data_IF_485232705720
#
_entry.id   IF_485232705720
#
_cell.length_a   1.000
_cell.length_b   1.000
_cell.length_c   1.000
_cell.angle_alpha   90.00
_cell.angle_beta   90.00
_cell.angle_gamma   90.00
#
_symmetry.space_group_name_H-M   'P 1'
#
loop_
_entity.id
_entity.type
_entity.pdbx_description
1 polymer ?
#
# COMPACT_ATOMS: atom_id res chain seq x y z
N UNK A 1 -15.42 -27.03 -14.58
CA UNK A 1 -15.81 -25.82 -14.29
C UNK A 1 -14.74 -25.40 -14.59
N UNK A 2 -14.74 -24.30 -15.96
CA UNK A 2 -13.90 -23.45 -16.13
C UNK A 2 -13.07 -22.21 -15.02
N UNK A 3 -11.51 -22.45 -15.24
CA UNK A 3 -11.05 -21.66 -14.66
C UNK A 3 -11.01 -20.03 -15.43
N UNK A 4 -10.94 -18.90 -14.64
CA UNK A 4 -10.47 -17.50 -15.36
C UNK A 4 -9.34 -17.41 -15.32
N UNK A 5 -8.90 -16.93 -16.48
CA UNK A 5 -7.76 -16.45 -16.32
C UNK A 5 -7.44 -14.90 -15.88
N UNK A 6 -6.30 -14.21 -14.85
CA UNK A 6 -6.45 -13.42 -13.91
C UNK A 6 -6.64 -11.81 -15.08
N UNK A 7 -7.86 -11.28 -15.32
CA UNK A 7 -7.80 -10.52 -15.90
C UNK A 7 -6.97 -9.25 -16.26
N UNK A 8 -6.00 -8.73 -15.14
CA UNK A 8 -4.78 -7.70 -15.12
C UNK A 8 -3.76 -8.50 -15.99
N UNK A 9 -3.68 -10.21 -16.17
CA UNK A 9 -2.42 -10.25 -16.82
C UNK A 9 -2.65 -10.40 -17.94
N UNK A 10 -3.96 -9.88 -18.71
CA UNK A 10 -4.36 -10.20 -20.33
C UNK A 10 -4.02 -8.82 -20.72
N UNK A 11 -4.27 -7.99 -19.87
CA UNK A 11 -3.81 -6.27 -19.76
C UNK A 11 -2.48 -6.12 -20.25
N UNK A 12 -1.49 -6.52 -19.04
CA UNK A 12 -0.71 -6.19 -18.96
C UNK A 12 0.46 -6.10 -20.32
N UNK A 13 1.16 -4.99 -20.43
CA UNK A 13 1.72 -5.02 -21.66
C UNK A 13 0.67 -4.08 -23.11
N UNK A 14 -0.46 -4.23 -22.81
CA UNK A 14 -1.17 -3.79 -23.83
C UNK A 14 -1.83 -2.06 -23.29
N UNK A 15 -2.34 -1.88 -22.15
CA UNK A 15 -3.41 -0.71 -21.59
C UNK A 15 -2.59 -0.91 -20.45
N UNK A 16 -1.90 -2.14 -19.86
CA UNK A 16 -2.11 -2.02 -18.07
C UNK A 16 -0.48 -2.38 -17.81
N UNK A 17 0.04 -1.02 -16.92
CA UNK A 17 1.85 -1.48 -16.55
C UNK A 17 1.72 -2.78 -15.71
N UNK A 18 2.83 -3.04 -15.50
CA UNK A 18 3.54 -4.21 -13.96
C UNK A 18 3.43 -3.02 -13.15
N UNK A 19 2.98 -3.58 -12.10
CA UNK A 19 2.80 -2.98 -10.34
C UNK A 19 4.27 -3.26 -9.93
N UNK A 20 5.15 -3.64 -10.41
CA UNK A 20 6.70 -3.99 -10.10
C UNK A 20 7.84 -3.74 -11.15
N UNK A 21 8.58 -2.72 -11.41
CA UNK A 21 9.15 -2.52 -12.73
C UNK A 21 10.65 -2.55 -11.95
N UNK A 22 11.40 -3.35 -12.41
CA UNK A 22 12.86 -3.40 -11.76
C UNK A 22 13.68 -4.86 -12.45
N UNK A 23 14.56 -5.07 -12.19
CA UNK A 23 15.68 -6.33 -12.71
C UNK A 23 16.72 -6.58 -11.86
N UNK A 24 16.60 -7.82 -11.30
CA UNK A 24 17.25 -8.68 -10.81
C UNK A 24 18.52 -9.87 -11.06
N UNK A 25 19.32 -10.16 -10.13
CA UNK A 25 19.96 -11.00 -10.87
C UNK A 25 19.30 -12.64 -10.19
N UNK A 26 19.87 -13.72 -10.41
CA UNK A 26 18.96 -15.06 -10.02
C UNK A 26 19.39 -14.88 -8.45
N UNK A 27 20.46 -14.61 -8.27
CA UNK A 27 20.45 -14.42 -6.50
C UNK A 27 19.66 -13.73 -5.68
N UNK A 28 19.33 -12.37 -6.19
CA UNK A 28 19.15 -11.34 -5.39
C UNK A 28 16.93 -11.11 -5.72
N UNK A 29 16.88 -11.74 -6.60
CA UNK A 29 15.29 -12.01 -7.31
C UNK A 29 14.37 -12.22 -6.42
N UNK A 30 14.60 -13.27 -5.09
CA UNK A 30 13.80 -13.68 -4.46
C UNK A 30 13.84 -12.99 -3.29
N UNK A 31 15.05 -12.69 -3.04
CA UNK A 31 14.86 -11.60 -1.83
C UNK A 31 13.92 -10.08 -2.30
N UNK A 32 14.16 -9.39 -3.46
CA UNK A 32 13.36 -8.37 -4.09
C UNK A 32 11.92 -8.39 -3.86
N UNK A 33 11.72 -9.54 -4.32
CA UNK A 33 9.96 -10.36 -4.40
C UNK A 33 9.39 -10.46 -3.01
N UNK A 34 10.39 -10.32 -1.56
CA UNK A 34 9.69 -10.97 -0.49
C UNK A 34 10.04 -9.31 -0.02
N UNK A 35 10.92 -8.93 -0.49
CA UNK A 35 10.93 -7.21 0.42
C UNK A 35 9.37 -6.65 -0.29
N UNK A 36 9.24 -6.88 -1.52
CA UNK A 36 8.22 -5.58 -2.11
C UNK A 36 7.09 -6.20 -1.64
N UNK A 37 6.73 -7.34 -1.41
CA UNK A 37 5.70 -8.32 -1.04
C UNK A 37 5.60 -7.52 0.83
N UNK A 38 6.50 -7.56 1.37
CA UNK A 38 6.29 -6.95 2.62
C UNK A 38 5.86 -5.37 2.47
N UNK A 39 6.54 -4.50 1.75
CA UNK A 39 5.99 -3.15 1.42
C UNK A 39 5.28 -3.18 1.26
N UNK A 40 4.41 -4.09 -0.03
CA UNK A 40 2.84 -3.87 -0.19
C UNK A 40 1.90 -4.28 1.16
N UNK A 41 2.28 -4.73 2.04
CA UNK A 41 1.32 -5.98 2.61
C UNK A 41 1.38 -4.63 3.95
N UNK A 42 2.41 -4.02 4.18
CA UNK A 42 2.34 -2.92 5.30
C UNK A 42 1.73 -1.68 4.96
N UNK A 43 2.17 -1.24 3.67
CA UNK A 43 1.05 -0.55 3.08
C UNK A 43 -0.32 -0.20 3.22
N UNK A 44 -0.52 -1.72 2.66
CA UNK A 44 -2.26 -2.02 2.63
C UNK A 44 -2.72 -1.98 4.19
N UNK A 45 -1.80 -2.65 4.75
CA UNK A 45 -2.27 -3.02 6.26
C UNK A 45 -2.54 -1.82 7.27
N UNK A 46 -1.61 -0.80 6.95
CA UNK A 46 -1.32 0.62 7.93
C UNK A 46 -3.18 0.99 7.93
N UNK A 47 -3.34 1.01 6.63
CA UNK A 47 -4.76 2.05 5.81
C UNK A 47 -5.43 0.51 5.83
N UNK A 48 -5.84 -0.57 6.80
CA UNK A 48 -7.08 -1.26 6.27
C UNK A 48 -7.87 -1.03 7.85
N UNK A 49 -8.89 -0.93 7.50
CA UNK A 49 -9.93 -0.54 8.56
C UNK A 49 -9.21 -2.32 9.55
N UNK A 50 -9.00 -1.52 11.00
CA UNK A 50 -8.76 -2.45 11.90
C UNK A 50 -10.56 -2.59 12.06
N UNK A 51 -10.42 -3.98 12.25
CA UNK A 51 -11.82 -4.30 12.53
C UNK A 51 -11.50 -4.51 13.84
N UNK A 52 -11.74 -3.21 15.06
CA UNK A 52 -11.75 -3.24 15.94
C UNK A 52 -12.81 -3.67 16.64
N UNK A 53 -12.94 -5.05 16.79
CA UNK A 53 -14.19 -5.60 17.29
C UNK A 53 -14.39 -4.83 18.59
N UNK A 54 -14.27 -3.26 18.91
CA UNK A 54 -14.55 -2.24 20.36
C UNK A 54 -16.18 -2.80 20.07
N UNK A 55 -17.02 -3.76 21.01
CA UNK A 55 -17.96 -3.70 21.24
C UNK A 55 -18.44 -2.06 22.18
N UNK A 56 -18.06 -1.31 21.46
CA UNK A 56 -18.88 -0.29 21.79
C UNK A 56 -19.66 0.53 21.05
N UNK A 57 -21.10 0.24 21.21
CA UNK A 57 -21.95 0.46 20.63
C UNK A 57 -21.85 2.29 20.46
N UNK A 58 -22.40 2.55 18.88
CA UNK A 58 -21.97 3.88 18.77
C UNK A 58 -23.36 4.73 19.57
N UNK A 59 -23.19 5.36 20.58
CA UNK A 59 -23.95 6.28 21.64
C UNK A 59 -24.42 7.07 20.67
N UNK A 60 -25.97 6.71 20.13
CA UNK A 60 -26.80 7.93 19.03
C UNK A 60 -26.36 8.86 19.91
N UNK A 61 -26.15 10.09 20.31
CA UNK A 61 -26.56 11.53 20.89
C UNK A 61 -27.72 11.70 19.74
N UNK A 62 -28.77 11.72 20.13
CA UNK A 62 -29.95 12.17 19.70
C UNK A 62 -29.68 13.82 18.82
N UNK A 63 -30.01 13.71 18.09
CA UNK A 63 -30.18 15.53 17.35
C UNK A 63 -28.99 15.65 16.31
N UNK A 64 -28.05 14.77 15.68
CA UNK A 64 -27.66 14.51 14.57
C UNK A 64 -28.22 13.67 13.22
N UNK A 65 -28.77 14.45 12.23
CA UNK A 65 -29.76 14.14 11.43
C UNK A 65 -28.99 12.80 10.55
N UNK A 66 -26.97 13.22 10.47
CA UNK A 66 -25.77 12.21 9.29
C UNK A 66 -25.12 11.90 10.23
N UNK A 67 -24.38 10.84 10.38
CA UNK A 67 -23.75 10.31 10.73
C UNK A 67 -22.30 10.83 10.27
N UNK A 68 -21.36 11.65 10.69
CA UNK A 68 -20.79 12.59 10.13
C UNK A 68 -18.98 11.82 10.45
N UNK A 69 -19.13 10.75 10.09
CA UNK A 69 -18.03 9.76 10.02
C UNK A 69 -17.71 9.94 8.78
N UNK A 70 -17.45 10.56 7.86
CA UNK A 70 -17.08 10.12 6.17
C UNK A 70 -15.51 8.96 6.83
N UNK A 71 -15.61 8.31 5.88
CA UNK A 71 -14.56 6.96 5.76
C UNK A 71 -13.10 8.02 5.97
N UNK A 72 -12.46 8.11 7.03
CA UNK A 72 -11.00 8.91 6.99
C UNK A 72 -10.06 8.34 6.82
N UNK A 73 -10.34 6.92 5.92
CA UNK A 73 -9.37 6.05 5.27
C UNK A 73 -9.11 6.39 3.89
N UNK A 74 -7.86 6.82 3.66
CA UNK A 74 -7.38 6.94 2.34
C UNK A 74 -7.43 5.08 1.38
N UNK A 75 -8.38 5.37 0.69
CA UNK A 75 -8.38 4.31 -0.05
C UNK A 75 -7.69 3.70 -1.34
N UNK A 76 -6.62 2.64 -0.75
CA UNK A 76 -5.46 2.67 -1.83
C UNK A 76 -5.96 1.65 -2.81
N UNK A 77 -5.68 1.87 -4.10
CA UNK A 77 -5.85 0.86 -5.20
C UNK A 77 -4.75 0.05 -5.64
N UNK A 78 -3.72 0.52 -5.89
CA UNK A 78 -2.91 -0.30 -6.04
C UNK A 78 -1.12 0.30 -5.63
N UNK A 79 -0.28 0.01 -5.40
CA UNK A 79 1.22 -0.14 -4.73
C UNK A 79 2.51 -0.30 -5.85
N UNK A 80 2.51 0.14 -6.54
CA UNK A 80 3.77 0.03 -7.81
C UNK A 80 4.95 0.33 -7.25
N UNK A 81 5.96 -0.46 -7.65
CA UNK A 81 7.68 -0.52 -7.20
C UNK A 81 8.43 -0.21 -7.73
N UNK A 82 9.49 0.54 -7.93
CA UNK A 82 10.66 0.62 -8.74
C UNK A 82 11.52 0.06 -8.47
N UNK A 83 12.56 -0.28 -8.45
CA UNK A 83 13.84 -0.45 -8.18
C UNK A 83 15.05 0.12 -8.89
N UNK A 84 15.69 0.84 -8.83
CA UNK A 84 17.06 1.24 -9.58
C UNK A 84 18.20 0.84 -8.59
N UNK A 85 19.62 1.03 -9.07
CA UNK A 85 20.63 0.53 -8.15
C UNK A 85 21.38 1.48 -7.01
N UNK A 86 20.49 3.04 -7.02
CA UNK A 86 20.47 4.15 -5.98
C UNK A 86 19.38 4.46 -5.45
N UNK A 87 17.72 3.59 -6.08
CA UNK A 87 17.18 4.19 -5.37
C UNK A 87 16.30 3.20 -5.34
N UNK A 88 14.83 3.12 -4.09
CA UNK A 88 13.43 2.67 -4.27
C UNK A 88 12.40 3.73 -4.26
N UNK A 89 12.00 3.61 -5.38
CA UNK A 89 10.81 4.21 -5.58
C UNK A 89 9.38 3.64 -5.55
N UNK A 90 8.63 3.80 -4.81
CA UNK A 90 7.02 3.03 -4.28
C UNK A 90 6.17 4.50 -4.64
N UNK A 91 5.25 4.12 -5.61
CA UNK A 91 4.37 4.87 -6.05
C UNK A 91 2.79 4.34 -5.31
N UNK A 92 1.96 4.89 -4.33
CA UNK A 92 1.32 4.62 -4.28
C UNK A 92 -0.12 5.11 -4.63
N UNK A 93 -1.29 4.53 -5.04
CA UNK A 93 -2.54 5.15 -5.84
C UNK A 93 -3.18 5.02 -4.81
N UNK A 94 -3.98 6.09 -4.93
CA UNK A 94 -4.78 6.27 -3.72
C UNK A 94 -6.33 7.41 -3.64
N UNK A 95 -7.41 7.40 -3.57
CA UNK A 95 -8.75 8.15 -4.01
C UNK A 95 -8.57 9.57 -2.63
N UNK A 96 -7.61 9.17 -1.58
CA UNK A 96 -7.65 10.47 -0.84
C UNK A 96 -6.21 10.60 -0.40
N UNK A 97 -5.04 11.15 -1.21
CA UNK A 97 -3.50 11.12 -0.98
C UNK A 97 -3.14 11.93 0.20
N UNK A 98 -4.12 13.65 0.58
CA UNK A 98 -4.11 14.44 1.48
C UNK A 98 -3.95 13.48 3.10
N UNK A 99 -4.72 12.37 3.08
CA UNK A 99 -4.57 11.57 4.45
C UNK A 99 -3.46 10.34 4.38
N UNK A 100 -3.26 10.15 3.41
CA UNK A 100 -1.48 9.74 2.91
C UNK A 100 -0.50 10.53 3.81
N UNK A 101 -0.73 11.64 3.00
CA UNK A 101 0.47 12.34 3.54
C UNK A 101 0.44 13.46 4.85
N UNK A 102 -0.68 13.51 4.97
CA UNK A 102 -0.95 14.25 6.68
C UNK A 102 -0.35 15.90 7.05
N UNK A 103 -0.55 16.21 7.76
CA UNK A 103 -0.23 17.70 7.74
C UNK A 103 1.02 17.39 7.78
N UNK A 104 1.87 18.68 7.01
CA UNK A 104 2.90 19.19 7.04
C UNK A 104 4.17 17.61 6.26
N UNK A 105 3.53 16.45 5.29
CA UNK A 105 4.17 15.27 5.26
C UNK A 105 4.86 14.42 6.13
N UNK A 106 4.10 14.79 7.67
CA UNK A 106 4.40 13.71 8.44
C UNK A 106 4.20 12.04 8.04
N UNK A 107 2.92 12.07 7.68
CA UNK A 107 2.33 10.57 6.70
C UNK A 107 3.26 9.96 6.38
N UNK A 108 3.84 10.57 4.97
CA UNK A 108 4.78 10.55 4.29
C UNK A 108 6.10 10.15 5.09
N UNK A 109 6.73 11.00 5.79
CA UNK A 109 7.97 10.33 6.56
C UNK A 109 7.72 9.46 7.26
N UNK A 110 7.01 9.00 8.19
CA UNK A 110 6.57 7.91 8.53
C UNK A 110 6.66 6.39 7.43
N UNK A 111 5.52 6.38 6.83
CA UNK A 111 5.71 5.41 5.52
C UNK A 111 7.67 4.97 4.83
N UNK A 112 8.20 6.22 4.95
CA UNK A 112 9.31 6.27 4.63
C UNK A 112 10.32 5.52 5.38
N UNK A 113 9.91 5.67 6.85
CA UNK A 113 10.67 5.51 7.50
C UNK A 113 10.44 4.35 7.89
N UNK A 114 9.47 3.40 7.87
CA UNK A 114 8.94 2.14 8.04
C UNK A 114 9.43 0.99 6.53
N UNK A 115 9.22 1.78 5.36
CA UNK A 115 10.27 1.22 4.30
C UNK A 115 11.66 0.95 4.40
N UNK A 116 11.89 1.53 4.73
CA UNK A 116 13.63 1.89 4.87
C UNK A 116 13.74 0.83 6.13
N UNK A 117 12.85 1.02 7.43
CA UNK A 117 13.41 -0.47 8.21
C UNK A 117 13.33 -1.51 7.65
N UNK A 118 12.21 -2.30 6.94
CA UNK A 118 12.16 -3.55 6.25
C UNK A 118 13.32 -3.74 5.42
N UNK A 119 13.23 -2.73 4.25
CA UNK A 119 15.15 -2.57 3.35
C UNK A 119 15.97 -2.72 4.37
N UNK A 120 16.21 -2.34 5.07
CA UNK A 120 17.37 -2.87 5.76
C UNK A 120 17.00 -4.06 6.72
N UNK A 121 16.52 -4.65 6.84
CA UNK A 121 16.04 -5.78 7.73
C UNK A 121 16.81 -7.23 6.73
N UNK A 122 16.70 -6.46 5.51
CA UNK A 122 16.38 -7.31 4.31
C UNK A 122 18.13 -7.81 3.75
N UNK A 123 18.97 -6.55 3.99
CA UNK A 123 20.12 -6.97 3.89
C UNK A 123 20.42 -5.49 2.52
N UNK A 124 19.56 -4.81 2.07
CA UNK A 124 19.81 -4.24 1.18
C UNK A 124 20.04 -2.54 1.64
N UNK A 125 20.91 -2.25 1.17
CA UNK A 125 21.34 -0.60 1.62
C UNK A 125 20.81 -0.07 0.88
#
# INVERSE_FOLDING_TARGET
MGQKVNPNGLRIGINKEWEAQWFAGKKEFGSYILEDNQIRHFIKDVYKPELKATSEEPVVQEGEKFPKKLDDRPRISRVDIERCDKYLKVKVHTARPGLLIGQKGAGTDKIRAEVVKITKKNGHN
#
